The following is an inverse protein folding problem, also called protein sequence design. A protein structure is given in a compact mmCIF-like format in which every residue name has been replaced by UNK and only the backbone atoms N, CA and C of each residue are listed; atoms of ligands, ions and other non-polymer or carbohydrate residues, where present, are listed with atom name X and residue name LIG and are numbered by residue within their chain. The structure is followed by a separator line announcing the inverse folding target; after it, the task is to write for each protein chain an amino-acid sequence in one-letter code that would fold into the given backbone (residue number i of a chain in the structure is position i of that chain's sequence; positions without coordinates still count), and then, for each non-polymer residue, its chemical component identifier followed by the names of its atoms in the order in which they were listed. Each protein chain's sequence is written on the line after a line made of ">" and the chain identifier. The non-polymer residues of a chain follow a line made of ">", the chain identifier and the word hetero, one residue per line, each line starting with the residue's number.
data_IF_286411664933
#
_entry.id   IF_286411664933
#
_cell.length_a   1.000
_cell.length_b   1.000
_cell.length_c   1.000
_cell.angle_alpha   90.00
_cell.angle_beta   90.00
_cell.angle_gamma   90.00
#
_symmetry.space_group_name_H-M   'P 1'
#
loop_
_entity.id
_entity.type
_entity.pdbx_description
1 polymer ?
#
# COMPACT_ATOMS: atom_id res chain seq x y z
N UNK A 1 -22.12 43.92 74.89
CA UNK A 1 -22.91 42.57 74.66
C UNK A 1 -22.35 41.91 73.66
N UNK A 2 -21.54 40.77 73.70
CA UNK A 2 -21.07 40.08 72.83
C UNK A 2 -21.57 39.03 71.79
N UNK A 3 -22.29 39.07 70.82
CA UNK A 3 -23.25 37.94 70.30
C UNK A 3 -22.12 37.40 70.14
N UNK A 4 -22.53 35.81 70.27
CA UNK A 4 -22.22 34.62 70.24
C UNK A 4 -21.64 34.06 68.96
N UNK A 5 -20.77 33.75 67.98
CA UNK A 5 -20.95 33.39 66.70
C UNK A 5 -21.99 32.31 66.35
N UNK A 6 -22.47 31.86 65.17
CA UNK A 6 -23.33 30.64 64.41
C UNK A 6 -22.75 29.77 64.41
N UNK A 7 -23.65 28.57 65.23
CA UNK A 7 -22.72 26.89 65.38
C UNK A 7 -22.69 26.79 63.83
N UNK A 8 -21.10 26.13 63.50
CA UNK A 8 -21.32 25.68 62.37
C UNK A 8 -21.78 24.42 61.65
N UNK A 9 -22.07 24.81 60.60
CA UNK A 9 -22.97 23.43 60.24
C UNK A 9 -21.91 22.32 59.84
N UNK A 10 -22.55 21.21 60.11
CA UNK A 10 -21.70 19.90 59.99
C UNK A 10 -22.08 20.27 58.09
N UNK A 11 -20.53 19.64 57.55
CA UNK A 11 -20.37 19.23 56.27
C UNK A 11 -20.59 18.03 55.95
N UNK A 12 -22.08 18.19 54.97
CA UNK A 12 -22.80 16.86 54.68
C UNK A 12 -21.81 15.81 53.77
N UNK A 13 -21.70 14.52 54.57
CA UNK A 13 -20.65 13.09 54.58
C UNK A 13 -20.77 13.34 52.77
N UNK A 14 -19.54 13.41 52.40
CA UNK A 14 -19.06 12.94 50.42
C UNK A 14 -20.40 11.74 50.48
N UNK A 15 -20.34 11.70 49.02
CA UNK A 15 -21.71 10.85 48.61
C UNK A 15 -20.42 9.33 48.10
N UNK A 16 -20.18 8.32 49.50
CA UNK A 16 -19.27 7.39 49.30
C UNK A 16 -19.66 6.12 48.40
N UNK A 17 -20.80 6.30 48.17
CA UNK A 17 -21.25 4.90 46.91
C UNK A 17 -21.20 5.77 45.49
N UNK A 18 -20.93 7.15 45.51
CA UNK A 18 -20.80 7.83 44.33
C UNK A 18 -19.71 7.73 43.63
N UNK A 19 -18.94 7.96 44.56
CA UNK A 19 -17.47 7.78 44.70
C UNK A 19 -16.93 6.43 44.20
N UNK A 20 -17.33 5.79 44.81
CA UNK A 20 -17.23 3.96 44.44
C UNK A 20 -17.51 3.70 43.55
N UNK A 21 -18.69 4.16 42.99
CA UNK A 21 -19.13 3.97 41.62
C UNK A 21 -18.53 4.24 40.47
N UNK A 22 -18.18 5.67 40.63
CA UNK A 22 -17.11 6.41 39.77
C UNK A 22 -15.87 5.22 39.71
N UNK A 23 -15.59 5.33 40.71
CA UNK A 23 -13.98 4.46 40.92
C UNK A 23 -13.92 3.03 39.55
N UNK A 24 -15.17 2.28 39.93
CA UNK A 24 -15.41 0.90 39.67
C UNK A 24 -15.67 1.18 38.15
N UNK A 25 -16.31 2.40 37.63
CA UNK A 25 -16.32 2.71 36.19
C UNK A 25 -15.11 2.97 35.85
N UNK A 26 -14.20 3.93 36.25
CA UNK A 26 -13.06 4.15 35.69
C UNK A 26 -12.39 2.78 35.64
N UNK A 27 -12.29 2.31 36.61
CA UNK A 27 -11.32 0.26 36.47
C UNK A 27 -11.77 0.05 34.80
N UNK A 28 -12.96 -0.16 35.30
CA UNK A 28 -14.19 -1.05 34.20
C UNK A 28 -13.49 -0.94 32.89
N UNK A 29 -13.81 0.60 32.79
CA UNK A 29 -13.59 1.35 31.43
C UNK A 29 -11.82 1.58 30.89
N UNK A 30 -10.93 1.72 31.88
CA UNK A 30 -9.41 1.12 32.03
C UNK A 30 -8.86 -0.20 31.72
N UNK A 31 -10.00 -0.85 32.40
CA UNK A 31 -9.79 -2.52 31.74
C UNK A 31 -9.74 -3.05 30.01
N UNK A 32 -11.41 -2.43 29.95
CA UNK A 32 -12.07 -2.66 28.63
C UNK A 32 -10.79 -1.96 27.44
N UNK A 33 -10.53 -0.61 27.36
CA UNK A 33 -9.47 -0.26 27.12
C UNK A 33 -7.94 -1.07 26.71
N UNK A 34 -7.43 -1.31 27.97
CA UNK A 34 -6.37 -2.00 28.25
C UNK A 34 -6.43 -3.28 27.00
N UNK A 35 -7.53 -3.83 27.21
CA UNK A 35 -8.00 -5.42 26.70
C UNK A 35 -8.16 -5.62 24.82
N UNK A 36 -8.61 -3.66 24.95
CA UNK A 36 -8.79 -3.59 23.11
C UNK A 36 -7.37 -2.92 22.81
N UNK A 37 -6.47 -2.51 23.46
CA UNK A 37 -5.10 -2.10 22.83
C UNK A 37 -4.33 -3.08 22.63
N UNK A 38 -4.34 -4.17 23.58
CA UNK A 38 -3.78 -5.51 23.36
C UNK A 38 -4.38 -6.36 22.54
N UNK A 39 -5.33 -6.40 21.85
CA UNK A 39 -5.86 -7.20 20.96
C UNK A 39 -5.69 -6.35 19.76
N UNK A 40 -5.46 -5.08 19.55
CA UNK A 40 -4.77 -4.31 18.16
C UNK A 40 -3.65 -4.81 18.17
N UNK A 41 -3.24 -4.69 19.18
CA UNK A 41 -1.67 -4.86 18.98
C UNK A 41 -1.46 -6.32 18.43
N UNK A 42 -1.95 -7.54 19.29
CA UNK A 42 -1.97 -8.87 19.10
C UNK A 42 -2.22 -9.19 17.31
N UNK A 43 -3.24 -8.35 17.14
CA UNK A 43 -3.89 -8.49 15.58
C UNK A 43 -2.80 -8.14 14.65
N UNK A 44 -2.14 -7.19 15.36
CA UNK A 44 -1.20 -6.78 14.15
C UNK A 44 0.03 -7.23 13.76
N UNK A 45 0.34 -7.76 15.09
CA UNK A 45 1.70 -8.71 15.31
C UNK A 45 1.00 -10.38 15.08
N UNK A 46 1.03 -10.83 13.83
CA UNK A 46 0.61 -12.28 13.95
C UNK A 46 2.05 -12.87 14.12
N UNK A 47 1.71 -14.18 14.69
CA UNK A 47 3.06 -15.53 14.60
C UNK A 47 3.35 -15.77 12.80
N UNK A 48 4.50 -15.21 12.73
CA UNK A 48 5.31 -15.75 11.50
C UNK A 48 6.42 -16.08 11.08
N UNK A 49 7.12 -16.85 10.15
CA UNK A 49 8.32 -16.89 9.80
C UNK A 49 8.62 -16.08 8.64
N UNK A 50 9.86 -15.88 9.23
CA UNK A 50 10.72 -13.98 8.42
C UNK A 50 11.72 -14.44 8.08
N UNK A 51 11.82 -14.49 6.70
CA UNK A 51 13.11 -14.42 5.88
C UNK A 51 13.61 -13.18 5.24
N UNK A 52 14.63 -12.48 6.33
CA UNK A 52 15.20 -11.08 5.99
C UNK A 52 15.81 -10.99 4.63
N UNK A 53 16.34 -10.06 3.73
CA UNK A 53 16.89 -9.63 2.26
C UNK A 53 17.46 -10.50 1.75
N UNK A 54 16.29 -11.45 1.73
CA UNK A 54 16.62 -12.42 0.30
C UNK A 54 16.81 -11.84 -1.12
N UNK A 55 18.11 -12.01 -1.85
CA UNK A 55 18.43 -10.84 -3.19
C UNK A 55 17.56 -11.35 -4.02
N UNK A 56 17.03 -10.95 -4.70
CA UNK A 56 16.50 -11.09 -5.86
C UNK A 56 17.29 -10.15 -7.74
N UNK A 57 18.01 -9.71 -7.10
CA UNK A 57 19.40 -9.27 -8.07
C UNK A 57 20.57 -8.31 -7.75
N UNK A 58 20.95 -7.50 -8.63
CA UNK A 58 21.29 -6.17 -8.19
C UNK A 58 21.35 -5.15 -9.32
N UNK A 59 21.55 -3.97 -8.58
CA UNK A 59 21.70 -2.61 -9.65
C UNK A 59 22.86 -1.80 -9.30
N UNK A 60 23.43 -1.32 -10.14
CA UNK A 60 24.80 -0.66 -9.71
C UNK A 60 25.87 -0.93 -8.39
N UNK A 61 25.77 -2.33 -8.37
CA UNK A 61 26.47 -2.50 -7.05
C UNK A 61 25.24 -2.66 -5.89
N UNK A 62 24.50 -2.50 -6.24
CA UNK A 62 23.45 -2.25 -4.55
C UNK A 62 22.84 -3.93 -4.95
N UNK A 63 22.77 -4.66 -3.88
CA UNK A 63 21.95 -6.07 -3.76
C UNK A 63 20.28 -5.29 -3.71
N UNK A 64 19.22 -5.84 -4.29
CA UNK A 64 17.97 -5.51 -4.51
C UNK A 64 17.01 -6.79 -3.68
N UNK A 65 16.88 -6.63 -2.66
CA UNK A 65 16.18 -8.00 -2.12
C UNK A 65 14.53 -7.42 -1.42
N UNK A 66 13.86 -8.51 -0.82
CA UNK A 66 12.73 -8.45 -0.33
C UNK A 66 12.89 -9.61 0.77
N UNK A 67 11.73 -9.07 1.44
CA UNK A 67 11.61 -9.84 2.55
C UNK A 67 10.41 -11.00 3.13
N UNK A 68 10.40 -12.17 3.44
CA UNK A 68 9.39 -12.96 3.15
C UNK A 68 8.89 -13.31 4.53
N UNK A 69 7.54 -13.55 4.45
CA UNK A 69 6.69 -13.48 5.76
C UNK A 69 6.00 -14.62 5.59
N UNK A 70 5.84 -15.70 6.50
CA UNK A 70 5.02 -17.03 5.94
C UNK A 70 4.19 -17.59 7.14
N UNK A 71 3.25 -17.80 7.23
CA UNK A 71 2.14 -17.32 8.33
C UNK A 71 2.32 -19.33 8.78
N UNK A 72 2.24 -20.01 9.91
CA UNK A 72 2.05 -20.81 10.54
C UNK A 72 0.96 -22.13 9.83
N UNK A 73 0.84 -21.26 9.20
CA UNK A 73 -0.92 -21.76 8.82
C UNK A 73 -0.91 -21.20 7.69
N UNK A 74 -0.27 -21.72 6.42
CA UNK A 74 0.17 -21.19 4.89
C UNK A 74 -1.22 -22.13 3.92
N UNK A 75 -1.69 -20.74 3.41
CA UNK A 75 -2.98 -21.41 2.13
C UNK A 75 -2.57 -21.72 0.97
N UNK A 76 -1.26 -21.36 0.58
CA UNK A 76 -0.40 -21.78 -0.58
C UNK A 76 -0.76 -20.59 -1.48
N UNK A 77 -0.86 -19.31 -0.75
CA UNK A 77 -1.14 -18.36 -1.86
C UNK A 77 -0.46 -17.01 -1.27
N UNK A 78 -0.17 -16.33 -2.68
CA UNK A 78 1.16 -15.15 -2.37
C UNK A 78 0.36 -13.79 -2.57
N UNK A 79 1.15 -12.54 -1.55
CA UNK A 79 0.64 -11.16 -1.63
C UNK A 79 2.35 -10.86 -1.82
N UNK A 80 2.15 -10.15 -3.00
CA UNK A 80 3.40 -9.10 -3.31
C UNK A 80 2.84 -7.39 -2.79
N UNK A 81 3.54 -7.32 -1.68
CA UNK A 81 3.90 -5.68 -1.33
C UNK A 81 4.86 -5.04 -1.12
N UNK A 82 4.32 -4.14 -2.91
CA UNK A 82 5.20 -2.94 -3.12
C UNK A 82 5.71 -1.76 -2.34
N UNK A 83 6.86 -2.10 -1.46
CA UNK A 83 7.23 -0.73 -0.37
C UNK A 83 7.78 0.08 -1.14
N UNK A 84 6.93 1.28 -1.57
CA UNK A 84 7.56 2.68 -2.60
C UNK A 84 6.50 3.15 -1.85
N UNK A 85 7.26 4.56 -1.89
CA UNK A 85 6.74 5.99 -1.24
C UNK A 85 7.85 6.61 -2.16
N UNK A 86 6.81 7.52 -3.02
CA UNK A 86 7.51 8.91 -4.00
C UNK A 86 8.50 8.14 -4.56
N UNK A 87 8.39 6.76 -5.06
CA UNK A 87 9.27 6.08 -5.64
C UNK A 87 10.92 5.65 -4.96
N UNK A 88 10.92 6.04 -3.62
CA UNK A 88 11.78 5.78 -2.65
C UNK A 88 11.05 4.05 -1.64
N UNK A 89 11.90 3.32 -1.59
CA UNK A 89 12.03 2.13 -1.28
C UNK A 89 13.28 2.48 0.35
N UNK A 90 12.36 1.65 1.69
CA UNK A 90 13.15 1.47 2.67
C UNK A 90 13.18 0.30 2.99
N UNK A 91 13.94 -0.39 4.20
CA UNK A 91 14.06 -1.66 4.57
C UNK A 91 13.73 -1.23 6.00
N UNK A 92 13.41 -0.05 6.26
CA UNK A 92 12.69 0.51 7.99
C UNK A 92 11.18 -0.49 8.03
N UNK A 93 11.17 -0.93 9.14
CA UNK A 93 9.57 -2.01 9.49
C UNK A 93 8.63 -0.97 9.64
N UNK A 94 8.14 0.39 9.29
CA UNK A 94 7.26 0.90 9.14
C UNK A 94 6.04 0.38 8.44
N UNK A 95 6.10 -0.37 7.77
CA UNK A 95 5.01 -1.48 6.88
C UNK A 95 4.61 -2.54 7.13
N UNK A 96 5.41 -3.54 8.40
CA UNK A 96 5.28 -4.71 8.37
C UNK A 96 3.87 -4.25 9.30
N UNK A 97 3.10 -4.38 10.00
CA UNK A 97 1.87 -4.06 10.65
C UNK A 97 0.92 -4.31 9.04
N UNK A 98 1.07 -4.06 8.06
CA UNK A 98 0.27 -3.83 6.69
C UNK A 98 0.41 -5.06 6.28
N UNK A 99 0.71 -6.19 6.75
CA UNK A 99 1.08 -7.61 6.05
C UNK A 99 0.29 -8.16 6.89
N UNK A 100 -0.29 -7.62 8.00
CA UNK A 100 -0.31 -8.69 9.53
C UNK A 100 -1.62 -9.01 9.03
N UNK A 101 -3.00 -8.02 7.86
CA UNK A 101 -4.30 -8.62 7.66
C UNK A 101 -4.42 -10.11 7.39
N UNK A 102 -2.78 -10.32 6.09
CA UNK A 102 -3.13 -11.43 5.01
C UNK A 102 -2.07 -12.62 5.41
N UNK A 103 -1.57 -12.13 6.66
CA UNK A 103 -0.54 -13.67 7.20
C UNK A 103 -1.74 -13.91 8.09
N UNK A 104 -2.17 -13.64 8.87
CA UNK A 104 -3.78 -13.93 9.60
C UNK A 104 -4.98 -14.95 8.82
N UNK A 105 -4.45 -14.52 7.39
CA UNK A 105 -5.50 -15.60 6.15
C UNK A 105 -4.91 -16.32 5.45
N UNK A 106 -3.11 -16.40 6.11
CA UNK A 106 -2.57 -17.92 5.56
C UNK A 106 -1.89 -17.18 4.63
N UNK A 107 -2.05 -16.05 3.92
CA UNK A 107 -0.69 -15.59 2.59
C UNK A 107 0.83 -15.56 3.21
N UNK A 108 1.41 -15.93 2.03
CA UNK A 108 2.65 -15.61 2.40
C UNK A 108 3.25 -14.48 1.72
N UNK A 109 3.55 -13.63 2.72
CA UNK A 109 3.84 -11.88 2.14
C UNK A 109 4.88 -12.02 2.07
N UNK A 110 5.64 -11.52 0.65
CA UNK A 110 6.75 -11.04 0.10
C UNK A 110 6.97 -9.40 0.20
N UNK A 111 7.55 -8.32 0.66
CA UNK A 111 7.80 -7.27 0.61
C UNK A 111 8.81 -6.70 -0.38
N UNK A 112 9.02 -6.21 -1.24
CA UNK A 112 9.58 -5.66 -2.47
C UNK A 112 10.30 -4.56 -2.04
N UNK A 113 11.61 -4.24 -2.30
CA UNK A 113 12.03 -3.36 -1.68
C UNK A 113 13.28 -3.17 -3.10
N UNK A 114 13.00 -1.70 -3.62
CA UNK A 114 13.71 -1.78 -4.87
C UNK A 114 14.95 -0.09 -4.53
N UNK A 115 15.69 -0.15 -5.59
CA UNK A 115 16.48 0.96 -4.97
C UNK A 115 16.06 2.64 -5.53
N UNK A 116 16.31 3.12 -4.62
CA UNK A 116 15.38 4.71 -4.71
C UNK A 116 15.69 5.66 -5.31
N UNK A 117 14.52 6.20 -5.87
CA UNK A 117 14.86 7.53 -6.99
C UNK A 117 15.98 8.40 -5.84
N UNK A 118 16.97 9.21 -6.73
CA UNK A 118 17.23 9.24 -7.94
C UNK A 118 18.26 8.51 -8.36
N UNK A 119 18.82 7.41 -7.28
CA UNK A 119 19.25 6.32 -8.14
C UNK A 119 19.17 5.62 -8.75
N UNK A 120 18.07 5.45 -9.02
CA UNK A 120 17.49 4.68 -10.16
C UNK A 120 16.03 5.49 -10.51
N UNK A 121 16.26 5.42 -11.99
CA UNK A 121 14.26 6.11 -12.75
C UNK A 121 13.68 5.29 -12.50
N UNK A 122 12.61 6.19 -12.82
CA UNK A 122 10.88 5.32 -12.24
C UNK A 122 11.21 3.65 -13.45
N UNK A 123 11.43 3.75 -14.24
CA UNK A 123 11.66 3.16 -16.01
C UNK A 123 13.00 2.12 -15.02
N UNK A 124 13.76 2.24 -14.50
CA UNK A 124 14.72 1.00 -14.11
C UNK A 124 14.02 0.39 -12.50
N UNK A 125 13.46 1.37 -11.99
CA UNK A 125 12.78 0.86 -10.55
C UNK A 125 11.50 -0.14 -10.65
N UNK A 126 10.71 0.16 -12.20
CA UNK A 126 9.82 -0.55 -12.64
C UNK A 126 10.48 -2.29 -13.05
N UNK A 127 11.68 -2.37 -13.80
CA UNK A 127 12.43 -3.23 -13.84
C UNK A 127 12.96 -3.79 -13.12
N UNK A 128 13.17 -3.34 -11.95
CA UNK A 128 13.65 -3.94 -10.40
C UNK A 128 12.57 -5.01 -9.37
N UNK A 129 11.55 -4.61 -9.53
CA UNK A 129 10.11 -4.64 -8.64
C UNK A 129 9.77 -6.04 -10.25
N UNK A 130 9.63 -6.32 -11.81
CA UNK A 130 9.31 -6.66 -11.95
C UNK A 130 10.14 -8.42 -11.96
N UNK A 131 11.90 -8.00 -12.21
CA UNK A 131 12.65 -8.81 -11.82
C UNK A 131 12.29 -9.66 -10.78
N UNK A 132 11.25 -8.80 -9.29
CA UNK A 132 11.08 -9.31 -8.02
C UNK A 132 10.43 -10.53 -8.14
N UNK A 133 8.96 -10.24 -9.22
CA UNK A 133 7.86 -10.98 -9.26
C UNK A 133 8.19 -12.24 -9.97
N UNK A 134 9.13 -12.00 -11.30
CA UNK A 134 9.64 -13.34 -11.54
C UNK A 134 10.74 -14.15 -10.66
N UNK A 135 11.60 -14.01 -9.87
CA UNK A 135 12.35 -14.54 -8.85
C UNK A 135 11.43 -14.67 -7.96
N UNK A 136 10.29 -14.15 -7.42
CA UNK A 136 9.06 -15.18 -6.72
C UNK A 136 8.57 -16.26 -7.26
N UNK A 137 7.65 -15.84 -8.65
CA UNK A 137 7.54 -16.83 -9.54
C UNK A 137 8.33 -17.94 -9.92
N UNK A 138 9.03 -18.14 -10.20
CA UNK A 138 10.42 -18.83 -10.56
C UNK A 138 10.96 -19.50 -9.01
N UNK A 139 10.42 -19.47 -7.75
CA UNK A 139 10.46 -19.89 -6.73
C UNK A 139 9.65 -20.53 -5.74
N UNK A 140 8.00 -19.96 -6.57
CA UNK A 140 6.93 -20.04 -5.72
C UNK A 140 6.67 -21.36 -4.57
N UNK A 141 7.00 -22.48 -5.13
CA UNK A 141 7.48 -23.76 -4.67
C UNK A 141 8.45 -24.01 -3.49
N UNK A 142 9.57 -23.16 -3.14
CA UNK A 142 10.35 -23.44 -2.30
C UNK A 142 9.57 -22.52 -1.15
N UNK A 143 8.85 -21.33 -1.42
CA UNK A 143 7.63 -20.80 -0.49
C UNK A 143 6.72 -21.52 0.31
N UNK A 144 6.02 -22.58 -0.95
CA UNK A 144 4.90 -22.88 -0.34
C UNK A 144 3.50 -22.34 -1.47
N UNK A 145 3.73 -21.63 -2.25
CA UNK A 145 2.72 -20.62 -2.71
C UNK A 145 2.50 -21.04 -4.29
N UNK A 146 1.48 -20.89 -5.23
CA UNK A 146 1.31 -21.71 -6.38
C UNK A 146 1.79 -20.01 -6.58
N UNK A 147 3.04 -20.13 -7.74
CA UNK A 147 3.21 -19.40 -8.66
C UNK A 147 2.03 -18.50 -9.88
N UNK A 148 0.72 -19.05 -9.97
CA UNK A 148 -0.18 -18.51 -10.49
C UNK A 148 -1.51 -17.65 -9.85
N UNK A 149 -0.96 -17.81 -8.70
CA UNK A 149 -2.30 -17.36 -7.84
C UNK A 149 -1.14 -16.30 -6.88
N UNK A 150 -0.42 -14.96 -7.45
CA UNK A 150 -0.09 -13.79 -6.90
C UNK A 150 -0.76 -12.67 -7.05
N UNK A 151 -1.20 -12.13 -6.18
CA UNK A 151 -1.68 -10.80 -5.48
C UNK A 151 -0.71 -9.77 -5.61
N UNK A 152 -0.47 -8.65 -5.95
CA UNK A 152 -0.07 -7.44 -6.08
C UNK A 152 -0.64 -6.50 -5.31
N UNK A 153 -0.02 -5.41 -3.99
CA UNK A 153 -0.49 -4.40 -3.49
C UNK A 153 0.62 -3.57 -3.34
N UNK A 154 -0.41 -2.02 -3.30
CA UNK A 154 1.03 -0.99 -2.81
C UNK A 154 0.04 0.51 -2.92
N UNK A 155 0.86 1.32 -1.92
CA UNK A 155 0.22 2.72 -2.05
C UNK A 155 1.07 3.30 -2.48
N UNK A 156 0.39 4.76 -3.35
CA UNK A 156 1.14 5.86 -4.13
C UNK A 156 1.77 5.12 -5.07
N UNK A 157 3.39 5.97 -5.22
CA UNK A 157 4.35 5.27 -6.52
C UNK A 157 4.46 3.65 -6.28
N UNK A 158 4.02 3.13 -4.81
CA UNK A 158 4.20 1.37 -4.92
C UNK A 158 2.61 1.28 -5.48
N UNK A 159 1.40 1.74 -5.27
CA UNK A 159 0.35 1.27 -6.44
C UNK A 159 0.71 1.62 -7.71
N UNK A 160 1.71 2.64 -8.39
CA UNK A 160 1.65 2.60 -9.63
C UNK A 160 2.20 1.77 -10.30
N UNK A 161 3.58 1.74 -9.25
CA UNK A 161 4.40 0.18 -9.74
C UNK A 161 3.44 -1.34 -9.34
N UNK A 162 2.46 -1.51 -8.89
CA UNK A 162 1.84 -2.37 -8.81
C UNK A 162 0.52 -2.43 -9.97
N UNK A 163 0.41 -1.27 -10.51
CA UNK A 163 -0.51 -0.94 -11.73
C UNK A 163 0.36 -1.19 -13.06
N UNK A 164 1.28 -1.24 -12.75
CA UNK A 164 2.34 -1.17 -14.35
C UNK A 164 2.67 -2.18 -14.09
N UNK A 165 2.84 -3.19 -13.13
CA UNK A 165 2.56 -5.03 -13.36
C UNK A 165 1.84 -5.24 -13.79
N UNK A 166 0.92 -5.18 -13.06
CA UNK A 166 -1.00 -5.33 -13.83
C UNK A 166 -1.10 -5.01 -15.21
N UNK A 167 -0.67 -4.47 -15.43
CA UNK A 167 -1.38 -4.12 -17.31
C UNK A 167 0.09 -4.34 -18.00
N UNK A 168 1.42 -4.64 -17.84
CA UNK A 168 2.40 -4.34 -18.71
C UNK A 168 2.85 -5.93 -18.36
N UNK A 169 3.18 -6.18 -17.23
CA UNK A 169 3.71 -7.60 -16.55
C UNK A 169 4.82 -7.76 -16.44
N UNK A 170 5.61 -6.46 -16.67
CA UNK A 170 6.72 -5.78 -16.56
C UNK A 170 7.85 -5.78 -18.17
N UNK A 171 9.06 -4.95 -18.26
CA UNK A 171 9.49 -4.85 -19.40
C UNK A 171 10.70 -5.72 -19.97
N UNK A 172 10.94 -6.60 -18.74
CA UNK A 172 12.25 -7.36 -19.28
C UNK A 172 11.63 -8.76 -19.76
N UNK A 173 11.99 -9.14 -21.05
CA UNK A 173 11.72 -11.35 -21.37
C UNK A 173 12.54 -11.70 -20.03
N UNK A 174 11.52 -12.86 -20.01
CA UNK A 174 11.70 -13.99 -19.36
C UNK A 174 13.37 -14.80 -19.83
N UNK A 175 14.14 -15.22 -19.38
CA UNK A 175 15.26 -15.72 -20.34
C UNK A 175 15.58 -16.28 -21.20
N UNK A 176 13.84 -17.08 -21.16
CA UNK A 176 13.62 -17.96 -22.42
C UNK A 176 13.03 -16.97 -23.73
N UNK A 177 12.81 -15.66 -23.93
CA UNK A 177 12.71 -15.15 -24.46
C UNK A 177 10.75 -15.00 -24.49
N UNK A 178 10.21 -15.55 -23.57
CA UNK A 178 8.74 -15.38 -23.27
C UNK A 178 8.44 -14.44 -22.57
N UNK A 179 7.41 -13.40 -23.83
CA UNK A 179 6.79 -12.24 -22.45
C UNK A 179 6.10 -13.23 -21.12
N UNK A 180 6.61 -12.86 -20.28
CA UNK A 180 5.90 -13.28 -18.93
C UNK A 180 4.73 -12.13 -18.74
N UNK A 181 3.46 -12.75 -19.23
CA UNK A 181 2.37 -11.56 -18.99
C UNK A 181 2.37 -11.84 -17.34
N UNK A 182 2.06 -11.02 -16.93
CA UNK A 182 2.00 -10.35 -15.63
C UNK A 182 1.80 -11.65 -14.86
N UNK A 183 2.23 -12.09 -14.23
CA UNK A 183 1.92 -13.42 -12.86
C UNK A 183 0.90 -12.85 -11.80
N UNK A 184 0.82 -11.64 -12.08
CA UNK A 184 -0.12 -10.83 -10.99
C UNK A 184 -1.71 -11.42 -11.80
N UNK A 185 -2.74 -12.12 -10.14
CA UNK A 185 -3.72 -12.67 -10.46
C UNK A 185 -4.57 -12.15 -10.07
N UNK A 186 -4.38 -10.74 -9.35
CA UNK A 186 -5.06 -9.77 -8.89
C UNK A 186 -4.50 -8.45 -8.11
N UNK A 187 -5.13 -7.24 -7.94
CA UNK A 187 -4.39 -6.28 -7.75
C UNK A 187 -4.64 -5.19 -6.61
N UNK A 188 -4.52 -4.49 -5.56
CA UNK A 188 -5.34 -3.58 -4.76
C UNK A 188 -4.21 -2.68 -4.42
N UNK A 189 -5.00 -1.27 -5.13
CA UNK A 189 -3.90 -0.42 -4.89
C UNK A 189 -4.37 0.85 -3.80
N UNK A 190 -3.53 1.88 -3.54
CA UNK A 190 -4.54 2.73 -2.68
C UNK A 190 -3.60 4.18 -3.63
N UNK A 191 -4.36 5.21 -3.29
CA UNK A 191 -3.85 6.74 -4.12
C UNK A 191 -2.95 6.09 -5.08
N UNK A 192 -3.19 5.18 -6.22
CA UNK A 192 -1.77 5.12 -7.39
C UNK A 192 -1.77 5.93 -8.09
N UNK A 193 -1.23 6.62 -8.33
CA UNK A 193 -0.61 7.50 -10.19
C UNK A 193 -1.03 6.62 -11.12
N UNK A 194 -1.27 6.89 -11.82
CA UNK A 194 -2.14 5.96 -13.21
C UNK A 194 -1.80 6.88 -14.37
N UNK A 195 -2.15 8.15 -14.71
CA UNK A 195 -1.46 9.03 -15.77
C UNK A 195 -0.28 9.63 -15.16
N UNK A 196 0.38 9.73 -15.77
CA UNK A 196 1.93 11.04 -15.83
C UNK A 196 2.15 12.20 -16.90
N UNK A 197 0.65 11.97 -17.75
CA UNK A 197 0.42 13.00 -19.17
C UNK A 197 -0.67 13.96 -18.06
N UNK A 198 -1.43 13.77 -17.61
CA UNK A 198 -1.98 14.74 -17.05
C UNK A 198 -1.94 14.98 -15.40
N UNK A 199 -1.17 15.76 -15.06
CA UNK A 199 -1.13 16.09 -13.51
C UNK A 199 -2.10 16.99 -12.93
N UNK A 200 -3.08 17.47 -13.59
CA UNK A 200 -3.87 18.50 -13.26
C UNK A 200 -4.96 18.49 -12.23
N UNK A 201 -4.85 19.35 -11.32
CA UNK A 201 -5.06 19.23 -9.48
C UNK A 201 -4.29 18.26 -8.53
N UNK A 202 -3.23 18.36 -9.21
CA UNK A 202 -2.07 17.81 -8.17
C UNK A 202 -1.14 18.85 -7.47
N UNK A 203 -0.91 18.73 -6.27
CA UNK A 203 -0.16 20.03 -6.06
C UNK A 203 1.81 20.20 -7.27
N UNK A 204 1.35 18.32 -7.40
CA UNK A 204 3.33 18.12 -8.44
C UNK A 204 3.09 18.85 -10.05
N UNK A 205 1.71 19.02 -10.14
CA UNK A 205 1.72 19.79 -11.60
C UNK A 205 2.13 20.59 -11.54
N UNK A 206 3.75 21.09 -12.52
CA UNK A 206 4.12 22.06 -13.07
C UNK A 206 3.44 22.98 -13.89
N UNK A 207 1.99 22.86 -14.08
CA UNK A 207 1.75 24.09 -15.17
C UNK A 207 2.30 24.32 -16.62
N UNK A 208 3.32 23.23 -17.16
CA UNK A 208 4.33 23.62 -18.03
C UNK A 208 3.93 21.92 -19.05
N UNK A 209 3.53 21.50 -18.33
CA UNK A 209 3.18 19.60 -19.39
C UNK A 209 4.49 18.81 -19.12
N UNK A 210 5.04 19.36 -18.10
CA UNK A 210 6.35 18.87 -17.51
C UNK A 210 6.13 17.84 -16.55
N UNK A 211 7.33 17.01 -16.18
CA UNK A 211 7.55 15.87 -15.03
C UNK A 211 6.68 16.52 -13.81
N UNK A 212 6.61 15.89 -12.94
CA UNK A 212 5.84 16.05 -11.41
C UNK A 212 7.45 16.99 -10.60
N UNK A 213 6.85 18.30 -10.36
CA UNK A 213 7.84 18.86 -9.81
C UNK A 213 8.28 18.89 -9.32
N UNK A 214 8.72 17.65 -8.11
CA UNK A 214 9.45 17.34 -6.95
C UNK A 214 10.35 16.23 -7.70
N UNK A 215 9.72 15.87 -8.29
CA UNK A 215 9.89 13.95 -9.00
C UNK A 215 11.31 13.99 -10.15
N UNK A 216 11.49 15.15 -10.84
CA UNK A 216 12.29 15.27 -12.37
C UNK A 216 13.62 14.20 -12.32
N UNK A 217 13.83 14.00 -10.96
CA UNK A 217 15.38 13.29 -11.24
C UNK A 217 14.89 11.89 -11.54
N UNK A 218 13.71 11.94 -11.07
CA UNK A 218 12.71 10.36 -10.49
C UNK A 218 13.17 9.39 -12.13
N UNK A 219 12.32 10.52 -12.85
CA UNK A 219 12.50 10.45 -14.69
C UNK A 219 13.39 10.57 -15.18
N UNK A 220 14.52 10.89 -15.03
CA UNK A 220 15.49 11.54 -15.59
C UNK A 220 15.61 12.49 -16.62
N UNK A 221 14.96 13.79 -15.74
CA UNK A 221 14.37 15.08 -16.75
C UNK A 221 15.41 16.12 -16.38
N UNK A 222 16.13 16.50 -15.73
CA UNK A 222 17.27 17.42 -15.18
C UNK A 222 18.38 17.53 -16.39
N UNK A 223 18.43 18.32 -17.52
CA UNK A 223 17.25 19.14 -17.86
C UNK A 223 15.96 19.07 -18.01
N UNK A 224 14.44 19.15 -17.99
CA UNK A 224 13.74 19.23 -18.22
C UNK A 224 13.86 19.17 -20.05
N UNK A 225 12.97 18.18 -20.88
CA UNK A 225 12.73 17.70 -22.44
C UNK A 225 11.64 17.22 -22.28
N UNK A 226 10.45 18.15 -22.84
CA UNK A 226 8.91 18.10 -22.68
C UNK A 226 8.86 17.03 -23.90
N UNK A 227 9.42 17.06 -25.05
CA UNK A 227 9.04 15.97 -25.98
C UNK A 227 9.87 14.52 -25.34
N UNK A 228 10.89 14.06 -25.01
CA UNK A 228 11.07 13.15 -23.79
C UNK A 228 9.93 12.71 -23.25
N UNK A 229 10.13 13.47 -22.40
CA UNK A 229 9.10 13.66 -21.57
C UNK A 229 7.71 12.97 -21.56
N UNK A 230 6.95 13.56 -22.42
CA UNK A 230 5.81 12.95 -23.27
C UNK A 230 5.61 11.39 -23.28
N UNK A 231 7.19 11.12 -24.13
CA UNK A 231 6.99 9.44 -23.95
C UNK A 231 7.20 9.46 -22.71
N UNK A 232 8.14 9.33 -22.38
CA UNK A 232 8.44 8.60 -20.59
C UNK A 232 7.19 8.72 -19.94
N UNK A 233 6.74 10.00 -19.65
CA UNK A 233 4.63 9.76 -19.13
C UNK A 233 3.56 8.81 -19.45
N UNK A 234 4.06 8.92 -20.70
CA UNK A 234 2.88 7.64 -21.55
C UNK A 234 3.46 6.35 -21.40
N UNK A 235 4.62 6.17 -21.45
CA UNK A 235 5.32 4.27 -21.22
C UNK A 235 4.84 4.10 -20.05
N UNK A 236 5.01 5.13 -18.95
CA UNK A 236 5.33 4.80 -17.52
C UNK A 236 3.57 5.05 -16.60
N UNK A 237 2.54 5.52 -17.77
CA UNK A 237 1.34 5.78 -17.19
C UNK A 237 0.56 4.17 -17.68
N UNK A 238 -0.18 3.52 -16.25
CA UNK A 238 -0.78 2.39 -16.51
C UNK A 238 -2.18 2.50 -16.86
N UNK A 239 -2.54 3.82 -16.85
CA UNK A 239 -3.71 4.02 -17.97
C UNK A 239 -3.86 3.91 -19.33
N UNK A 240 -2.21 4.06 -19.85
CA UNK A 240 -2.73 3.90 -21.45
C UNK A 240 -1.98 2.61 -21.67
N UNK A 241 -1.96 1.23 -21.18
CA UNK A 241 -1.61 -0.26 -21.11
C UNK A 241 -3.00 -0.78 -20.77
N UNK A 242 -4.13 -0.13 -20.35
CA UNK A 242 -5.06 -0.57 -19.70
C UNK A 242 -5.40 -1.67 -20.89
N UNK A 243 -5.59 -2.87 -21.02
CA UNK A 243 -6.39 -3.74 -22.10
C UNK A 243 -7.44 -4.97 -21.59
N UNK A 244 -7.95 -5.75 -21.96
CA UNK A 244 -8.90 -7.07 -21.64
C UNK A 244 -8.44 -7.75 -20.92
N UNK A 245 -7.12 -7.92 -20.93
CA UNK A 245 -6.07 -8.64 -19.71
C UNK A 245 -5.99 -8.26 -18.10
N UNK A 246 -6.52 -6.81 -18.44
CA UNK A 246 -5.86 -6.62 -17.00
C UNK A 246 -6.75 -7.54 -16.09
N UNK A 247 -5.81 -7.80 -14.67
CA UNK A 247 -6.62 -8.60 -13.71
C UNK A 247 -7.38 -7.71 -13.31
N UNK A 248 -8.60 -8.34 -12.14
CA UNK A 248 -9.40 -8.33 -11.12
C UNK A 248 -8.50 -6.71 -9.98
N UNK A 249 -9.28 -5.74 -10.41
CA UNK A 249 -8.48 -4.69 -9.69
C UNK A 249 -9.02 -3.66 -8.73
N UNK A 250 -8.92 -3.83 -7.55
CA UNK A 250 -9.04 -3.11 -6.53
C UNK A 250 -8.78 -1.68 -6.08
N UNK A 251 -9.07 -0.69 -5.66
CA UNK A 251 -9.04 0.70 -5.90
C UNK A 251 -9.06 1.90 -4.55
N UNK A 252 -8.62 1.82 -3.93
CA UNK A 252 -9.11 3.03 -2.40
C UNK A 252 -8.52 4.27 -2.81
N UNK A 253 -9.13 5.16 -2.67
CA UNK A 253 -8.74 6.55 -2.71
C UNK A 253 -9.64 7.50 -2.23
N UNK A 254 -8.80 8.85 -1.59
CA UNK A 254 -9.55 9.97 -1.01
C UNK A 254 -9.82 10.35 -1.69
N UNK A 255 -11.36 11.28 -1.59
CA UNK A 255 -11.71 12.04 -2.47
C UNK A 255 -11.00 13.64 -2.19
N UNK A 256 -10.46 14.00 -1.27
CA UNK A 256 -9.41 15.11 -1.47
C UNK A 256 -8.13 15.15 -1.61
N UNK A 257 -7.68 14.38 -1.89
CA UNK A 257 -6.11 13.85 -2.33
C UNK A 257 -5.61 15.04 -3.03
N UNK A 258 -4.81 15.49 -2.63
CA UNK A 258 -4.26 16.50 -3.28
C UNK A 258 -2.87 16.39 -4.03
N UNK A 259 -1.88 15.71 -3.64
CA UNK A 259 -1.11 14.69 -4.19
C UNK A 259 -1.30 14.49 -5.26
N UNK A 260 -2.01 13.03 -5.76
CA UNK A 260 -2.71 12.22 -6.30
C UNK A 260 -4.51 12.62 -6.47
N UNK A 261 -4.40 13.72 -7.07
CA UNK A 261 -5.74 13.59 -7.37
C UNK A 261 -7.15 12.12 -7.84
N UNK A 262 -7.76 12.11 -7.15
CA UNK A 262 -8.85 11.09 -7.59
C UNK A 262 -9.36 10.87 -8.83
N UNK A 263 -9.32 11.98 -9.62
CA UNK A 263 -9.70 11.74 -11.06
C UNK A 263 -8.60 10.90 -11.47
N UNK A 264 -7.76 10.98 -11.08
CA UNK A 264 -6.48 9.12 -11.64
C UNK A 264 -6.92 7.99 -11.16
N UNK A 265 -7.84 7.74 -10.59
CA UNK A 265 -8.34 6.87 -10.01
C UNK A 265 -9.76 6.30 -11.10
N UNK A 266 -10.45 7.67 -11.20
CA UNK A 266 -11.59 7.36 -12.12
C UNK A 266 -11.51 7.66 -13.03
N UNK A 267 -10.23 7.63 -14.05
CA UNK A 267 -9.78 7.73 -15.34
C UNK A 267 -9.64 6.36 -15.42
N UNK A 268 -8.55 5.67 -14.81
CA UNK A 268 -8.66 4.18 -14.67
C UNK A 268 -9.40 3.62 -14.29
N UNK A 269 -10.22 3.67 -13.75
CA UNK A 269 -11.17 2.75 -13.75
C UNK A 269 -11.71 2.69 -14.71
N UNK A 270 -12.44 3.63 -15.65
CA UNK A 270 -13.74 4.07 -16.63
C UNK A 270 -12.89 3.27 -17.25
N UNK A 271 -11.43 3.90 -17.78
CA UNK A 271 -10.66 3.20 -19.27
C UNK A 271 -11.02 1.43 -19.25
N UNK A 272 -10.41 0.99 -17.71
CA UNK A 272 -10.70 -0.67 -17.41
C UNK A 272 -11.79 -0.94 -17.35
N UNK A 273 -12.91 -0.49 -17.35
CA UNK A 273 -14.57 -0.90 -17.49
C UNK A 273 -14.60 -1.07 -18.90
N UNK A 274 -14.51 -0.06 -19.83
CA UNK A 274 -14.90 0.42 -21.45
C UNK A 274 -14.28 -1.05 -21.97
N UNK A 275 -12.73 -1.17 -21.68
CA UNK A 275 -12.16 -2.78 -22.01
C UNK A 275 -12.31 -3.77 -21.36
N UNK A 276 -13.93 -3.76 -20.50
CA UNK A 276 -14.56 -5.10 -20.02
C UNK A 276 -13.77 -5.71 -18.82
N UNK A 277 -13.07 -5.16 -18.10
CA UNK A 277 -12.23 -5.37 -17.09
C UNK A 277 -12.81 -4.95 -15.61
N UNK A 278 -12.82 -5.90 -14.43
CA UNK A 278 -13.49 -5.98 -12.87
C UNK A 278 -12.54 -5.13 -12.23
N UNK A 279 -12.91 -3.27 -12.37
CA UNK A 279 -12.18 -2.99 -11.40
C UNK A 279 -13.38 -2.05 -10.48
N UNK A 280 -12.80 -1.98 -9.52
CA UNK A 280 -14.00 -1.51 -7.96
C UNK A 280 -12.99 -0.27 -7.80
N UNK A 281 -13.64 0.89 -7.54
CA UNK A 281 -13.01 2.03 -7.23
C UNK A 281 -13.74 2.43 -5.45
N UNK A 282 -13.28 2.21 -4.50
CA UNK A 282 -13.87 2.68 -3.18
C UNK A 282 -13.50 4.07 -2.73
N UNK A 283 -14.48 4.92 -2.77
CA UNK A 283 -13.81 6.06 -2.43
C UNK A 283 -13.91 6.70 -1.11
N UNK A 284 -13.19 6.82 -0.48
CA UNK A 284 -12.96 7.48 0.97
C UNK A 284 -13.32 8.90 1.25
N UNK A 285 -14.48 8.77 1.73
CA UNK A 285 -15.02 10.70 1.81
C UNK A 285 -14.62 11.33 2.90
N UNK A 286 -13.91 12.73 2.36
CA UNK A 286 -13.24 13.62 3.33
C UNK A 286 -11.60 13.06 3.13
N UNK A 287 -11.13 12.26 3.07
CA UNK A 287 -10.08 11.70 2.70
C UNK A 287 -9.06 12.36 1.84
N UNK A 288 -7.65 12.57 2.55
CA UNK A 288 -6.65 12.92 1.89
C UNK A 288 -5.71 11.86 1.29
N UNK A 289 -4.40 12.20 0.48
CA UNK A 289 -3.58 10.89 0.24
C UNK A 289 -2.92 9.92 1.12
N UNK A 290 -3.31 9.82 2.62
CA UNK A 290 -3.38 9.18 3.52
C UNK A 290 -4.65 9.44 4.67
N UNK A 291 -4.94 8.32 5.34
CA UNK A 291 -5.93 8.37 6.22
C UNK A 291 -6.30 7.61 7.41
N UNK A 292 -7.23 7.77 8.45
CA UNK A 292 -6.80 7.52 9.64
C UNK A 292 -7.42 6.00 9.71
N UNK A 293 -8.06 5.38 9.09
CA UNK A 293 -8.89 4.29 8.84
C UNK A 293 -8.29 3.28 7.80
N UNK A 294 -7.24 3.65 7.07
CA UNK A 294 -6.49 2.72 6.14
C UNK A 294 -6.29 1.56 6.55
N UNK A 295 -5.78 0.91 8.32
CA UNK A 295 -5.84 -0.12 8.42
C UNK A 295 -6.91 -0.99 8.29
N UNK A 296 -8.29 -0.26 8.38
CA UNK A 296 -9.50 -1.33 8.00
C UNK A 296 -9.44 -1.14 6.45
N UNK A 297 -9.12 -0.20 5.60
CA UNK A 297 -8.70 -0.82 3.83
C UNK A 297 -8.02 -1.75 4.08
N UNK A 298 -6.68 -1.89 4.43
CA UNK A 298 -5.87 -2.85 4.41
C UNK A 298 -6.55 -4.55 4.53
N UNK A 299 -7.52 -4.36 5.61
CA UNK A 299 -8.48 -5.93 6.13
C UNK A 299 -9.68 -6.14 5.29
N UNK A 300 -9.93 -5.20 4.50
CA UNK A 300 -10.93 -5.35 3.47
C UNK A 300 -10.63 -5.80 2.03
N UNK A 301 -9.32 -5.26 1.65
CA UNK A 301 -8.41 -5.84 0.84
C UNK A 301 -8.00 -6.98 1.19
N UNK A 302 -7.39 -7.70 1.91
CA UNK A 302 -7.30 -9.23 2.50
C UNK A 302 -8.07 -9.79 2.24
N UNK A 303 -9.38 -9.32 2.22
CA UNK A 303 -10.94 -10.40 2.11
C UNK A 303 -10.91 -10.55 1.00
N UNK A 304 -10.72 -9.38 0.29
CA UNK A 304 -11.67 -9.12 -1.31
C UNK A 304 -10.10 -10.08 -1.94
N UNK A 305 -8.91 -10.44 -1.87
CA UNK A 305 -8.00 -11.37 -2.04
C UNK A 305 -8.20 -12.40 -2.29
N UNK A 306 -9.35 -13.21 -1.17
CA UNK A 306 -10.04 -14.15 -0.34
C UNK A 306 -10.62 -14.67 -2.15
N UNK A 307 -11.48 -13.98 -2.54
CA UNK A 307 -12.52 -14.16 -3.67
C UNK A 307 -11.71 -14.52 -5.15
N UNK A 308 -10.34 -13.54 -4.97
CA UNK A 308 -9.89 -13.03 -6.26
C UNK A 308 -8.36 -14.27 -6.76
N UNK A 309 -8.22 -14.82 -5.50
CA UNK A 309 -7.34 -15.75 -5.64
C UNK A 309 -7.32 -17.10 -5.09
#
# INVERSE_FOLDING_TARGET
>A
MNAAPPPEQPLKPANRRRTTLLLRMGLLMGGALAATLAATWIYFHPSAQRQRGVCYGSRDGVSLCLDIATPKEANGLGIVFIVSGGWKSSHDRGHEWLTAPFLRRGYTVFSVFHLSQPRATVAEIFGDVSRAIRFIGNRAEEYGVDPDRLGVIGGSAGGHLSLLLATQGGPEPAADGTSIKSRVRAAVVFCPVTDLTDLTGSTEDPGDGGPPRNFRAAFDQRPVDIDRWRETARELSPLHHVTSDLPPTLIFHGDRDTLVPISQSERFRDAAVTAGCDVELVVIRGAGHTWLTMPLQVIQAARWFDAQL
#
